data_IF_753409585159
#
_entry.id   IF_753409585159
#
_cell.length_a   1.000
_cell.length_b   1.000
_cell.length_c   1.000
_cell.angle_alpha   90.00
_cell.angle_beta   90.00
_cell.angle_gamma   90.00
#
_symmetry.space_group_name_H-M   'P 1'
#
loop_
_entity.id
_entity.type
_entity.pdbx_description
1 polymer ?
#
# COMPACT_ATOMS: atom_id res chain seq x y z
N UNK A 1 7.53 0.23 29.81
CA UNK A 1 6.40 0.16 29.10
C UNK A 1 7.10 1.20 27.38
N UNK A 2 7.90 1.99 27.48
CA UNK A 2 8.74 3.04 26.51
C UNK A 2 9.53 1.57 25.88
N UNK A 3 9.98 1.22 26.50
CA UNK A 3 11.12 0.04 26.05
C UNK A 3 10.64 -0.95 24.78
N UNK A 4 9.40 -1.53 24.84
CA UNK A 4 8.89 -2.82 24.29
C UNK A 4 8.59 -1.79 22.94
N UNK A 5 7.84 -0.60 22.71
CA UNK A 5 7.34 -0.21 22.14
C UNK A 5 8.45 0.20 21.18
N UNK A 6 9.85 0.64 21.56
CA UNK A 6 10.91 1.41 20.73
C UNK A 6 11.15 0.05 20.36
N UNK A 7 11.55 -1.55 20.88
CA UNK A 7 11.64 -2.66 20.26
C UNK A 7 11.07 -3.19 19.21
N UNK A 8 9.87 -2.58 19.23
CA UNK A 8 9.18 -3.54 17.93
C UNK A 8 9.63 -2.29 16.97
N UNK A 9 9.17 -0.74 17.45
CA UNK A 9 9.73 0.28 16.24
C UNK A 9 10.85 -0.26 15.45
N UNK A 10 11.99 -0.35 16.14
CA UNK A 10 13.04 -0.60 15.81
C UNK A 10 13.11 -2.21 15.31
N UNK A 11 12.91 -3.18 15.32
CA UNK A 11 12.69 -4.48 14.92
C UNK A 11 11.90 -3.89 13.39
N UNK A 12 11.21 -3.37 13.06
CA UNK A 12 10.21 -2.59 11.65
C UNK A 12 11.08 -1.86 10.83
N UNK A 13 12.16 -1.23 11.33
CA UNK A 13 13.44 -0.61 10.80
C UNK A 13 13.15 0.66 11.03
N UNK A 14 12.76 1.07 12.39
CA UNK A 14 13.34 2.68 13.02
C UNK A 14 12.58 3.94 12.25
N UNK A 15 12.44 4.62 13.29
CA UNK A 15 12.04 5.82 12.90
C UNK A 15 13.03 6.38 11.95
N UNK A 16 14.43 6.53 11.32
CA UNK A 16 14.64 7.05 10.88
C UNK A 16 14.64 6.12 9.38
N UNK A 17 14.79 5.44 9.12
CA UNK A 17 13.71 4.60 8.00
C UNK A 17 12.85 5.28 7.34
N UNK A 18 11.82 5.28 8.47
CA UNK A 18 10.73 6.43 7.85
C UNK A 18 10.35 7.46 7.49
N UNK A 19 11.47 8.03 8.25
CA UNK A 19 11.72 9.83 8.11
C UNK A 19 12.11 9.61 6.59
N UNK A 20 13.11 8.66 6.35
CA UNK A 20 13.87 9.11 4.90
C UNK A 20 12.94 9.38 3.56
N UNK A 21 11.63 8.07 3.91
CA UNK A 21 11.04 7.85 2.36
C UNK A 21 9.65 8.97 2.83
N UNK A 22 9.37 9.44 1.46
CA UNK A 22 7.97 10.29 1.49
C UNK A 22 7.10 9.62 0.59
N UNK A 23 7.77 9.23 -0.47
CA UNK A 23 6.67 8.41 -0.88
C UNK A 23 6.89 6.87 -1.70
N UNK A 24 5.82 6.08 -1.41
CA UNK A 24 5.86 4.18 -2.11
C UNK A 24 4.94 4.50 -2.96
N UNK A 25 5.64 3.99 -3.90
CA UNK A 25 5.30 2.92 -5.16
C UNK A 25 5.17 1.96 -5.27
N UNK A 26 3.89 1.17 -5.55
CA UNK A 26 3.68 -0.26 -5.45
C UNK A 26 2.69 -0.69 -6.69
N UNK A 27 2.97 -1.72 -7.31
CA UNK A 27 2.08 -2.31 -8.58
C UNK A 27 1.15 -3.66 -8.08
N UNK A 28 -0.06 -3.20 -7.50
CA UNK A 28 -1.27 -4.39 -7.15
C UNK A 28 -1.71 -4.96 -8.23
N UNK A 29 -1.66 -6.48 -7.97
CA UNK A 29 -3.12 -7.24 -8.81
C UNK A 29 -4.20 -7.81 -7.59
N UNK A 30 -5.56 -7.01 -8.04
CA UNK A 30 -6.45 -7.66 -7.04
C UNK A 30 -7.26 -8.52 -7.17
N UNK A 31 -7.10 -9.90 -6.16
CA UNK A 31 -7.33 -10.98 -6.87
C UNK A 31 -7.80 -11.65 -5.60
N UNK A 32 -9.02 -12.74 -5.39
CA UNK A 32 -8.95 -13.74 -4.25
C UNK A 32 -10.46 -14.36 -4.60
N UNK A 33 -10.97 -15.02 -3.89
CA UNK A 33 -12.24 -15.97 -3.56
C UNK A 33 -12.85 -15.04 -3.32
N UNK A 34 -12.91 -14.17 -2.31
CA UNK A 34 -13.46 -13.36 -1.29
C UNK A 34 -14.34 -12.51 -2.51
N UNK A 35 -13.73 -12.31 -3.51
CA UNK A 35 -14.12 -10.99 -4.38
C UNK A 35 -15.23 -11.55 -5.27
N UNK A 36 -14.69 -12.61 -5.61
CA UNK A 36 -15.99 -13.79 -6.77
C UNK A 36 -16.58 -14.49 -5.90
N UNK A 37 -16.36 -14.47 -4.20
CA UNK A 37 -17.61 -14.94 -3.88
C UNK A 37 -18.58 -13.90 -3.17
N UNK A 38 -18.33 -12.49 -3.33
CA UNK A 38 -18.64 -10.99 -3.07
C UNK A 38 -19.66 -10.66 -4.47
N UNK A 39 -19.13 -11.22 -5.90
CA UNK A 39 -19.90 -10.96 -6.78
C UNK A 39 -19.17 -9.78 -7.30
N UNK A 40 -17.90 -9.38 -6.90
CA UNK A 40 -17.36 -8.28 -7.39
C UNK A 40 -15.85 -8.60 -8.01
N UNK A 41 -16.09 -9.47 -9.07
CA UNK A 41 -14.62 -9.77 -9.73
C UNK A 41 -13.88 -8.87 -10.20
N UNK A 42 -12.62 -8.83 -9.81
CA UNK A 42 -11.40 -7.93 -9.61
C UNK A 42 -11.01 -8.19 -10.88
N UNK A 43 -10.58 -6.90 -11.67
CA UNK A 43 -9.67 -6.92 -13.40
C UNK A 43 -8.60 -7.25 -12.83
N UNK A 44 -7.65 -7.86 -12.90
CA UNK A 44 -6.63 -8.25 -13.03
C UNK A 44 -5.50 -7.85 -13.65
N UNK A 45 -5.70 -6.52 -14.50
CA UNK A 45 -4.71 -5.57 -14.77
C UNK A 45 -4.04 -5.15 -13.41
N UNK A 46 -2.35 -4.89 -13.46
CA UNK A 46 -1.96 -4.57 -12.78
C UNK A 46 -2.28 -3.19 -12.38
N UNK A 47 -2.35 -2.55 -11.32
CA UNK A 47 -2.26 -1.52 -11.12
C UNK A 47 -0.97 -0.23 -10.50
N UNK A 48 -0.86 0.90 -10.74
CA UNK A 48 0.11 1.35 -9.91
C UNK A 48 -0.20 2.45 -8.80
N UNK A 49 -0.01 2.41 -7.28
CA UNK A 49 -0.43 2.95 -6.44
C UNK A 49 0.61 3.80 -6.10
N UNK A 50 0.53 5.00 -5.58
CA UNK A 50 1.07 5.90 -4.53
C UNK A 50 0.77 6.23 -3.32
N UNK A 51 1.45 5.90 -2.83
CA UNK A 51 1.23 6.61 -1.06
C UNK A 51 2.18 7.37 -0.78
N UNK A 52 1.56 8.58 -0.48
CA UNK A 52 2.79 9.52 0.54
C UNK A 52 2.63 9.30 1.19
N UNK A 53 3.67 9.29 2.01
CA UNK A 53 4.19 9.13 3.40
C UNK A 53 3.82 10.16 4.07
N UNK A 54 3.88 10.32 5.72
CA UNK A 54 3.07 11.69 6.57
C UNK A 54 2.27 12.35 5.91
N UNK A 55 1.35 11.98 4.67
CA UNK A 55 0.52 12.69 4.34
C UNK A 55 -0.46 11.40 4.31
N UNK A 56 -2.00 11.76 4.77
CA UNK A 56 -3.70 11.32 4.23
C UNK A 56 -3.76 11.29 2.72
N UNK A 57 -2.98 10.74 1.81
CA UNK A 57 -3.10 10.65 0.53
C UNK A 57 -2.75 9.58 -0.09
N UNK A 58 -3.43 8.50 -1.31
CA UNK A 58 -3.17 8.05 -2.07
C UNK A 58 -3.66 8.38 -3.79
N UNK A 59 -2.96 7.48 -4.37
CA UNK A 59 -2.90 7.89 -5.94
C UNK A 59 -3.25 6.39 -6.54
N UNK A 60 -4.07 5.98 -6.97
CA UNK A 60 -4.20 4.71 -8.21
C UNK A 60 -4.64 4.93 -9.36
N UNK A 61 -3.83 4.50 -10.43
CA UNK A 61 -3.90 4.50 -11.29
C UNK A 61 -4.20 3.57 -12.29
N UNK A 62 -5.23 3.57 -13.47
CA UNK A 62 -5.99 2.36 -14.15
C UNK A 62 -6.93 1.85 -12.96
N UNK A 63 -8.13 2.58 -12.31
CA UNK A 63 -9.13 1.95 -11.73
C UNK A 63 -10.29 2.08 -13.05
N UNK A 64 -10.12 0.69 -13.58
CA UNK A 64 -11.00 -0.27 -14.11
C UNK A 64 -10.84 -0.03 -15.99
N UNK A 65 -9.44 0.41 -16.16
CA UNK A 65 -9.42 0.70 -17.85
C UNK A 65 -7.57 0.97 -17.77
N UNK A 66 -7.46 0.74 -18.99
CA UNK A 66 -5.31 0.95 -19.80
C UNK A 66 -5.12 2.37 -18.47
N UNK A 67 -3.94 2.37 -18.40
CA UNK A 67 -3.30 4.03 -18.52
C UNK A 67 -2.96 4.73 -19.62
N UNK A 68 -3.71 5.81 -19.72
CA UNK A 68 -3.82 6.80 -20.46
C UNK A 68 -2.33 7.67 -20.13
#
# INVERSE_FOLDING_TARGET
MGNLINNIVEAYGGLDRWNQFTKLRVTLISSGRLFDLRGFPQDPTPREMSIYLHEQRESLQSFGGPRH
#
